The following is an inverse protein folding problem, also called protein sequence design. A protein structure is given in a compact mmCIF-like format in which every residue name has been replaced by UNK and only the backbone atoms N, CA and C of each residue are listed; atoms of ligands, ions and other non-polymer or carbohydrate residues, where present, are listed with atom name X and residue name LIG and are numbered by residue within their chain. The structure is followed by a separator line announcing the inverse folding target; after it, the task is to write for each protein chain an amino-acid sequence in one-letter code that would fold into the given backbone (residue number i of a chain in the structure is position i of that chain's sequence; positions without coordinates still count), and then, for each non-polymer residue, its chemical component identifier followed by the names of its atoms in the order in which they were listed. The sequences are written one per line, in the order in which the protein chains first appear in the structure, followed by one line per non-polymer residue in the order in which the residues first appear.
data_IF_346125574461
#
_entry.id   IF_346125574461
#
_cell.length_a   1.000
_cell.length_b   1.000
_cell.length_c   1.000
_cell.angle_alpha   90.00
_cell.angle_beta   90.00
_cell.angle_gamma   90.00
#
_symmetry.space_group_name_H-M   'P 1'
#
loop_
_entity.id
_entity.type
_entity.pdbx_description
1 polymer ?
#
# COMPACT_ATOMS: atom_id res chain seq x y z
N UNK A 1 14.07 10.26 24.52
CA UNK A 1 14.73 9.30 23.28
C UNK A 1 14.18 8.38 23.42
N UNK A 2 14.13 7.98 22.06
CA UNK A 2 13.14 6.70 21.69
C UNK A 2 13.80 5.65 21.45
N UNK A 3 13.94 4.28 22.21
CA UNK A 3 15.44 3.49 21.40
C UNK A 3 14.88 3.13 20.30
N UNK A 4 15.69 2.56 19.91
CA UNK A 4 16.11 1.49 18.00
C UNK A 4 14.49 0.37 18.29
N UNK A 5 14.78 0.12 19.41
CA UNK A 5 13.90 -1.65 19.75
C UNK A 5 12.08 -0.70 19.66
N UNK A 6 11.99 0.25 20.47
CA UNK A 6 10.67 1.07 20.73
C UNK A 6 10.09 1.56 19.31
N UNK A 7 11.34 1.97 18.36
CA UNK A 7 10.88 2.10 17.04
C UNK A 7 10.37 0.76 16.11
N UNK A 8 11.04 -0.11 16.04
CA UNK A 8 10.49 -1.35 15.31
C UNK A 8 9.48 -1.74 15.99
N UNK A 9 8.97 -1.99 16.84
CA UNK A 9 7.22 -2.28 17.68
C UNK A 9 6.51 -1.46 17.64
N UNK A 10 6.33 0.01 17.43
CA UNK A 10 5.74 0.73 17.29
C UNK A 10 4.82 0.44 16.18
N UNK A 11 3.29 0.68 16.41
CA UNK A 11 2.53 0.43 15.34
C UNK A 11 2.08 1.29 14.13
N UNK A 12 1.44 1.64 13.33
CA UNK A 12 2.05 2.62 12.11
C UNK A 12 1.02 3.68 12.33
N UNK A 13 0.59 3.61 12.80
CA UNK A 13 -0.32 4.66 13.76
C UNK A 13 0.56 5.95 14.82
N UNK A 14 1.09 5.07 15.30
CA UNK A 14 2.29 5.62 16.17
C UNK A 14 3.26 6.68 15.78
N UNK A 15 3.98 5.46 14.78
CA UNK A 15 4.58 6.43 13.63
C UNK A 15 4.57 7.11 12.82
N UNK A 16 3.38 7.40 12.51
CA UNK A 16 2.56 8.32 11.53
C UNK A 16 2.59 9.64 12.67
N UNK A 17 2.27 9.47 13.84
CA UNK A 17 1.68 10.38 14.84
C UNK A 17 3.14 10.88 15.03
N UNK A 18 4.01 10.20 15.42
CA UNK A 18 5.67 10.84 15.25
C UNK A 18 6.22 11.61 14.10
N UNK A 19 5.66 11.10 13.05
CA UNK A 19 6.53 11.79 12.08
C UNK A 19 5.82 13.36 11.45
N UNK A 20 4.49 13.24 12.16
CA UNK A 20 3.62 14.26 12.06
C UNK A 20 4.41 14.96 12.53
N UNK A 21 4.71 15.10 14.33
CA UNK A 21 5.17 15.77 15.17
C UNK A 21 6.84 16.53 14.72
N UNK A 22 7.46 15.42 14.21
CA UNK A 22 8.78 15.83 13.60
C UNK A 22 8.88 16.65 12.45
N UNK A 23 7.86 16.78 11.22
CA UNK A 23 7.33 17.36 10.26
C UNK A 23 7.41 18.70 10.76
N UNK A 24 6.16 19.03 11.56
CA UNK A 24 5.96 20.59 12.28
C UNK A 24 7.16 20.91 13.19
N UNK A 25 8.13 20.02 13.67
CA UNK A 25 9.08 20.76 13.97
C UNK A 25 10.07 21.40 12.89
N UNK A 26 10.65 20.72 11.97
CA UNK A 26 11.21 20.73 10.72
C UNK A 26 10.79 21.83 9.82
N UNK A 27 9.55 22.37 9.48
CA UNK A 27 8.85 23.05 8.94
C UNK A 27 8.62 22.58 7.40
N UNK A 28 8.21 21.04 7.30
CA UNK A 28 8.47 20.12 6.68
C UNK A 28 6.92 20.62 5.70
N UNK A 29 6.34 21.09 5.04
CA UNK A 29 4.76 21.29 5.14
C UNK A 29 4.65 20.20 3.64
N UNK A 30 5.10 19.71 2.55
CA UNK A 30 4.44 19.22 2.18
C UNK A 30 4.51 18.03 2.35
N UNK A 31 5.58 17.18 3.44
CA UNK A 31 5.32 16.11 4.04
C UNK A 31 4.55 15.93 5.05
N UNK A 32 4.46 16.88 5.88
CA UNK A 32 2.99 17.28 6.81
C UNK A 32 1.98 17.13 6.19
N UNK A 33 1.93 17.78 5.22
CA UNK A 33 0.24 17.73 4.43
C UNK A 33 0.40 16.24 4.09
N UNK A 34 0.72 15.77 3.58
CA UNK A 34 0.76 14.21 2.98
C UNK A 34 0.07 13.49 4.57
N UNK A 35 0.71 13.64 5.64
CA UNK A 35 0.79 12.82 6.93
C UNK A 35 -0.46 13.26 7.82
N UNK A 36 -0.66 14.09 6.91
CA UNK A 36 -2.49 15.11 7.30
C UNK A 36 -3.19 13.75 7.13
N UNK A 37 -3.20 13.71 5.59
CA UNK A 37 -4.46 13.38 4.79
C UNK A 37 -4.21 11.41 4.89
N UNK A 38 -3.40 11.14 5.49
CA UNK A 38 -3.14 9.85 5.84
C UNK A 38 -4.07 9.91 7.38
N UNK A 39 -4.17 10.44 8.32
CA UNK A 39 -4.50 10.80 9.74
C UNK A 39 -5.78 10.58 9.65
N UNK A 40 -6.22 11.58 8.53
CA UNK A 40 -7.36 11.79 8.31
C UNK A 40 -8.67 10.68 7.32
N UNK A 41 -7.67 9.93 6.86
CA UNK A 41 -8.58 8.76 6.18
C UNK A 41 -8.62 8.37 7.29
N UNK A 42 -7.64 7.07 7.94
CA UNK A 42 -7.80 6.56 9.08
C UNK A 42 -9.12 6.68 9.95
N UNK A 43 -9.27 8.33 9.82
CA UNK A 43 -10.01 8.66 11.08
C UNK A 43 -10.99 8.67 10.42
N UNK A 44 -11.79 9.08 9.45
CA UNK A 44 -12.89 8.35 8.79
C UNK A 44 -13.27 7.28 8.69
N UNK A 45 -12.45 6.43 8.62
CA UNK A 45 -12.92 4.93 8.52
C UNK A 45 -13.40 4.57 10.05
N UNK A 46 -12.09 4.87 10.86
CA UNK A 46 -12.59 4.38 12.49
C UNK A 46 -14.10 5.42 12.72
N UNK A 47 -14.51 6.59 12.69
CA UNK A 47 -15.69 7.02 12.92
C UNK A 47 -16.58 6.64 12.07
N UNK A 48 -16.50 6.14 10.63
CA UNK A 48 -17.79 5.60 10.11
C UNK A 48 -17.84 3.93 10.30
N UNK A 49 -17.00 3.65 10.38
CA UNK A 49 -17.09 1.76 11.15
C UNK A 49 -17.54 2.06 12.97
N UNK A 50 -17.49 2.98 13.35
CA UNK A 50 -17.24 3.16 14.82
C UNK A 50 -15.96 1.92 15.60
N UNK A 51 -15.35 1.57 15.04
CA UNK A 51 -14.20 1.07 15.18
C UNK A 51 -13.13 1.65 15.48
N UNK A 52 -11.59 0.90 16.41
CA UNK A 52 -10.24 1.31 15.96
C UNK A 52 -9.82 0.79 15.18
N UNK A 53 -9.04 1.07 14.13
CA UNK A 53 -8.10 0.58 12.90
C UNK A 53 -7.34 -0.10 14.09
N UNK A 54 -6.90 -1.86 13.65
CA UNK A 54 -5.81 -2.46 13.94
C UNK A 54 -4.56 -1.97 12.58
N UNK A 55 -3.59 -2.95 13.40
CA UNK A 55 -1.92 -2.67 12.33
C UNK A 55 -2.69 -3.22 10.77
N UNK A 56 -3.50 -3.94 10.57
CA UNK A 56 -3.85 -4.84 9.12
C UNK A 56 -4.65 -3.44 8.53
N UNK A 57 -5.66 -2.98 9.21
CA UNK A 57 -6.47 -2.13 8.58
C UNK A 57 -6.27 -1.15 8.18
N UNK A 58 -5.10 -0.40 9.06
CA UNK A 58 -4.78 0.93 8.91
C UNK A 58 -3.84 0.22 7.54
N UNK A 59 -3.10 -1.03 7.17
CA UNK A 59 -2.49 -0.60 6.49
C UNK A 59 -3.09 -1.01 4.75
N UNK A 60 -4.50 -1.47 5.06
CA UNK A 60 -5.34 -1.47 3.85
C UNK A 60 -5.77 -0.24 3.40
N UNK A 61 -6.04 0.64 4.46
CA UNK A 61 -6.45 2.45 4.23
C UNK A 61 -5.04 2.94 3.43
N UNK A 62 -3.89 2.30 3.77
CA UNK A 62 -3.08 3.31 2.87
C UNK A 62 -2.80 2.57 2.05
N UNK A 63 -2.97 1.76 1.61
CA UNK A 63 -2.66 0.70 0.26
C UNK A 63 -3.67 1.50 -0.75
N UNK A 64 -5.20 1.97 -0.20
CA UNK A 64 -5.73 2.65 -0.99
C UNK A 64 -5.50 3.80 -1.34
N UNK A 65 -4.78 4.18 -0.50
CA UNK A 65 -4.04 5.53 -1.36
C UNK A 65 -3.12 5.86 -1.77
N UNK A 66 -2.30 4.80 -1.97
CA UNK A 66 -1.13 4.23 -2.87
C UNK A 66 -2.26 4.29 -4.65
N UNK A 67 -3.00 3.66 -4.14
CA UNK A 67 -3.78 2.93 -5.50
C UNK A 67 -4.77 4.17 -6.16
N UNK A 68 -5.14 5.37 -5.46
CA UNK A 68 -5.56 6.51 -5.99
C UNK A 68 -4.56 7.31 -6.36
N UNK A 69 -3.61 7.12 -6.19
CA UNK A 69 -2.83 8.36 -6.54
C UNK A 69 -1.59 7.63 -7.74
N UNK A 70 -1.42 6.28 -7.89
CA UNK A 70 -1.20 5.41 -9.26
C UNK A 70 -2.21 5.69 -10.22
N UNK A 71 -3.72 5.34 -9.97
CA UNK A 71 -4.59 5.65 -11.03
C UNK A 71 -4.55 6.86 -11.30
N UNK A 72 -4.13 8.32 -10.78
CA UNK A 72 -4.24 9.92 -11.36
C UNK A 72 -3.06 9.92 -11.76
N UNK A 73 -1.57 9.26 -11.76
CA UNK A 73 -0.51 9.53 -12.60
C UNK A 73 -1.07 8.78 -13.69
N UNK A 74 -1.54 7.97 -13.75
CA UNK A 74 -1.70 7.03 -15.06
C UNK A 74 -2.72 8.15 -15.93
N UNK A 75 -3.60 9.07 -15.27
CA UNK A 75 -4.45 10.06 -15.69
C UNK A 75 -4.02 11.33 -16.52
N UNK A 76 -2.94 11.81 -15.42
CA UNK A 76 -1.88 13.01 -15.57
C UNK A 76 -0.86 12.84 -16.62
N UNK A 77 -0.26 11.72 -16.77
CA UNK A 77 0.84 11.43 -17.64
C UNK A 77 0.69 11.42 -19.26
N UNK A 78 -0.41 11.06 -19.65
CA UNK A 78 -0.97 11.12 -21.16
C UNK A 78 -1.88 12.85 -21.52
N UNK A 79 -1.57 13.49 -20.30
CA UNK A 79 -2.51 14.55 -20.68
C UNK A 79 -1.39 15.40 -20.07
N UNK A 80 -0.31 15.26 -20.42
CA UNK A 80 1.13 15.90 -20.77
C UNK A 80 1.65 17.10 -19.08
N UNK A 81 0.34 16.26 -17.81
CA UNK A 81 1.05 16.96 -16.80
C UNK A 81 1.54 16.54 -16.09
N UNK A 82 2.85 16.16 -16.37
CA UNK A 82 3.55 15.69 -16.13
C UNK A 82 4.10 16.90 -13.82
N UNK A 83 3.60 17.81 -14.15
CA UNK A 83 4.06 18.75 -13.03
C UNK A 83 2.70 18.31 -12.14
N UNK A 84 1.77 17.57 -11.89
CA UNK A 84 0.84 16.97 -10.95
C UNK A 84 0.97 15.75 -10.78
N UNK A 85 1.93 14.68 -11.44
CA UNK A 85 2.13 12.99 -11.82
C UNK A 85 3.49 13.58 -10.46
N UNK A 86 3.90 14.43 -10.81
CA UNK A 86 5.48 14.34 -9.68
C UNK A 86 5.00 14.79 -8.44
N UNK A 87 4.05 15.11 -8.08
CA UNK A 87 2.88 15.64 -6.81
C UNK A 87 2.70 14.30 -6.12
N UNK A 88 2.08 13.61 -7.10
CA UNK A 88 1.36 12.08 -6.57
C UNK A 88 2.94 11.23 -6.42
N UNK A 89 3.55 11.53 -7.19
CA UNK A 89 4.88 10.09 -6.74
C UNK A 89 5.52 10.30 -5.39
N UNK A 90 5.29 12.14 -5.66
CA UNK A 90 6.46 12.74 -3.96
C UNK A 90 5.12 12.12 -2.47
N UNK A 91 3.68 12.12 -3.20
CA UNK A 91 2.92 11.52 -2.00
C UNK A 91 2.91 10.07 -1.73
N UNK A 92 2.96 9.13 -3.10
CA UNK A 92 3.43 7.83 -2.84
C UNK A 92 4.52 7.31 -1.93
N UNK A 93 6.00 8.44 -2.49
CA UNK A 93 6.83 7.91 -1.47
C UNK A 93 7.06 8.37 0.12
N UNK A 94 5.99 9.32 0.21
CA UNK A 94 5.63 9.15 2.08
C UNK A 94 4.86 8.28 2.42
N UNK A 95 3.82 7.72 1.75
CA UNK A 95 3.32 6.60 2.48
C UNK A 95 3.48 5.65 2.34
N UNK A 96 4.82 5.05 1.35
CA UNK A 96 5.48 4.22 1.19
C UNK A 96 5.88 3.73 2.57
N UNK A 97 6.85 4.93 2.98
CA UNK A 97 7.44 5.07 3.73
C UNK A 97 7.38 4.54 5.59
N UNK A 98 5.42 4.17 5.81
CA UNK A 98 4.88 3.61 6.78
C UNK A 98 4.68 2.47 6.72
N UNK A 99 4.61 2.01 5.02
CA UNK A 99 4.22 0.94 5.15
C UNK A 99 5.42 -0.83 5.12
N UNK A 100 5.34 -1.70 4.97
CA UNK A 100 6.17 -2.75 5.34
C UNK A 100 6.73 -2.99 3.47
N UNK A 101 8.21 -3.30 3.81
CA UNK A 101 9.47 -3.04 2.74
C UNK A 101 8.22 -3.75 1.52
N UNK A 102 8.26 -2.88 0.37
CA UNK A 102 7.56 -3.37 -1.02
C UNK A 102 8.68 -4.97 -1.44
N UNK A 103 7.60 -5.77 -2.35
CA UNK A 103 8.61 -6.82 -2.82
C UNK A 103 8.74 -6.65 -3.68
N UNK A 104 10.14 -7.73 -3.80
CA UNK A 104 10.94 -8.03 -5.00
C UNK A 104 9.79 -8.43 -6.06
N UNK A 105 10.23 -8.07 -6.81
CA UNK A 105 9.63 -9.32 -8.61
C UNK A 105 10.01 -10.66 -8.37
N UNK A 106 11.16 -11.00 -7.82
CA UNK A 106 11.45 -12.53 -7.74
C UNK A 106 10.16 -13.17 -6.29
N UNK A 107 10.38 -11.96 -5.49
CA UNK A 107 9.77 -12.55 -3.67
C UNK A 107 8.16 -12.70 -4.66
N UNK A 108 7.44 -11.63 -5.34
CA UNK A 108 5.95 -11.32 -5.88
C UNK A 108 6.02 -13.07 -6.77
N UNK A 109 7.01 -13.09 -7.84
CA UNK A 109 6.60 -14.65 -8.54
C UNK A 109 6.53 -15.98 -7.47
N UNK A 110 7.79 -15.76 -6.48
CA UNK A 110 7.35 -17.12 -5.44
C UNK A 110 6.37 -17.12 -4.77
N UNK A 111 5.86 -15.79 -4.30
CA UNK A 111 4.38 -16.29 -3.65
C UNK A 111 2.98 -16.78 -4.44
N UNK A 112 3.46 -15.97 -5.74
CA UNK A 112 2.02 -16.25 -6.97
C UNK A 112 2.18 -18.03 -7.15
N UNK A 113 3.57 -18.58 -7.43
CA UNK A 113 3.31 -19.83 -7.83
C UNK A 113 3.06 -20.66 -6.55
N UNK A 114 3.26 -20.40 -5.98
CA UNK A 114 2.98 -21.23 -4.38
C UNK A 114 1.32 -21.58 -4.10
N UNK A 115 1.06 -20.00 -4.34
CA UNK A 115 -0.41 -19.92 -4.42
C UNK A 115 -1.23 -20.79 -5.41
N UNK A 116 -0.76 -20.66 -6.58
CA UNK A 116 -0.83 -21.73 -7.60
C UNK A 116 -1.06 -22.73 -7.43
N UNK A 117 -0.08 -23.38 -6.85
CA UNK A 117 0.23 -24.59 -6.57
C UNK A 117 -0.56 -25.08 -5.43
N UNK A 118 -0.67 -24.51 -4.26
CA UNK A 118 -1.63 -25.13 -3.04
C UNK A 118 -3.37 -24.96 -3.34
N UNK A 119 -3.83 -23.92 -4.68
CA UNK A 119 -4.80 -23.99 -4.92
C UNK A 119 -5.44 -24.72 -5.93
N UNK A 120 -4.72 -25.49 -6.54
CA UNK A 120 -4.60 -26.07 -7.60
C UNK A 120 -5.26 -25.54 -9.02
N UNK A 121 -4.80 -24.59 -8.75
CA UNK A 121 -5.95 -23.63 -9.70
C UNK A 121 -5.06 -24.43 -11.45
N UNK A 122 -5.42 -24.04 -12.18
CA UNK A 122 -5.67 -24.15 -13.77
C UNK A 122 -6.14 -23.34 -14.51
N UNK A 123 -6.83 -22.90 -14.12
CA UNK A 123 -8.09 -22.21 -15.60
C UNK A 123 -8.27 -21.13 -14.74
N UNK A 124 -8.36 -19.67 -15.87
CA UNK A 124 -8.87 -18.23 -14.95
C UNK A 124 -9.96 -18.57 -13.95
N UNK A 125 -10.83 -19.26 -14.07
CA UNK A 125 -11.90 -19.63 -12.84
C UNK A 125 -11.22 -19.68 -11.74
N UNK A 126 -10.44 -19.78 -11.15
CA UNK A 126 -9.59 -20.27 -9.69
C UNK A 126 -8.81 -19.40 -9.64
N UNK A 127 -9.24 -18.20 -10.46
CA UNK A 127 -7.70 -16.38 -10.26
C UNK A 127 -8.34 -16.62 -8.32
N UNK A 128 -9.73 -16.33 -7.88
CA UNK A 128 -10.63 -15.52 -6.89
C UNK A 128 -9.84 -16.56 -5.96
N UNK A 129 -9.54 -18.13 -6.04
CA UNK A 129 -8.39 -18.72 -4.50
C UNK A 129 -7.55 -18.34 -5.07
N UNK A 130 -6.75 -18.09 -5.88
CA UNK A 130 -5.30 -17.59 -6.29
C UNK A 130 -4.98 -16.18 -5.29
N UNK A 131 -6.40 -15.18 -5.57
CA UNK A 131 -6.43 -13.83 -5.08
C UNK A 131 -6.55 -14.07 -3.56
N UNK A 132 -6.85 -14.85 -2.85
CA UNK A 132 -7.09 -15.33 -1.55
C UNK A 132 -6.40 -15.70 -0.70
N UNK A 133 -5.29 -16.43 -1.53
CA UNK A 133 -3.91 -16.57 -1.02
C UNK A 133 -2.68 -15.74 -0.66
N UNK A 134 -2.64 -14.88 -1.83
CA UNK A 134 -1.50 -13.63 -2.45
C UNK A 134 -1.73 -12.45 -1.07
N UNK A 135 -2.94 -12.27 -1.86
CA UNK A 135 -3.65 -10.84 -0.85
C UNK A 135 -2.99 -10.58 0.81
N UNK A 136 -3.26 -11.51 1.45
CA UNK A 136 -2.52 -11.30 2.82
C UNK A 136 -1.31 -11.18 2.89
N UNK A 137 -0.44 -11.44 1.95
CA UNK A 137 0.77 -11.47 1.88
C UNK A 137 1.38 -10.33 1.14
N UNK A 138 0.71 -9.84 0.31
CA UNK A 138 1.16 -8.83 -0.53
C UNK A 138 0.58 -7.25 -0.09
N UNK A 139 -0.85 -7.37 0.20
CA UNK A 139 -1.20 -6.50 0.83
C UNK A 139 -0.58 -5.29 1.30
N UNK A 140 -0.19 -4.22 0.75
CA UNK A 140 0.24 -2.67 1.44
C UNK A 140 1.82 -3.04 0.61
N UNK A 141 2.48 -4.33 0.37
CA UNK A 141 3.99 -4.34 -0.19
C UNK A 141 3.69 -4.82 -1.91
N UNK A 142 2.99 -4.47 -2.15
CA UNK A 142 2.71 -5.01 -3.86
C UNK A 142 1.51 -3.79 -4.78
N UNK A 143 2.09 -3.90 -6.32
CA UNK A 143 0.86 -3.37 -6.55
C UNK A 143 0.12 -4.31 -7.21
N UNK A 144 -1.49 -4.67 -6.42
CA UNK A 144 -2.16 -5.69 -6.80
C UNK A 144 -2.97 -5.63 -7.84
N UNK A 145 -3.00 -5.01 -8.81
CA UNK A 145 -3.85 -4.72 -10.09
C UNK A 145 -2.33 -5.13 -10.83
N UNK A 146 -1.05 -4.99 -10.72
CA UNK A 146 0.30 -5.53 -11.38
C UNK A 146 0.01 -7.30 -11.07
N UNK A 147 -0.15 -7.61 -9.93
CA UNK A 147 -0.13 -9.23 -9.38
C UNK A 147 -1.29 -9.78 -9.94
N UNK A 148 -2.88 -9.53 -10.06
CA UNK A 148 -3.80 -9.68 -10.60
C UNK A 148 -3.26 -9.89 -12.18
N UNK A 149 -3.26 -9.23 -13.25
CA UNK A 149 -2.54 -9.49 -14.44
C UNK A 149 -1.58 -10.67 -14.70
N UNK A 150 -0.74 -10.94 -14.05
CA UNK A 150 -0.03 -11.28 -13.72
C UNK A 150 -0.41 -13.23 -13.31
N UNK A 151 -1.43 -12.97 -12.47
CA UNK A 151 -1.92 -14.28 -12.39
C UNK A 151 -2.57 -14.64 -13.51
N UNK A 152 -3.77 -13.46 -14.01
CA UNK A 152 -4.50 -14.14 -15.02
C UNK A 152 -3.57 -14.44 -16.30
N UNK A 153 -2.74 -13.88 -16.73
CA UNK A 153 -1.45 -14.55 -17.83
C UNK A 153 -1.35 -15.65 -17.47
N UNK A 154 -0.70 -16.21 -16.70
CA UNK A 154 0.03 -17.54 -15.60
C UNK A 154 -0.88 -17.94 -15.93
N UNK A 155 -2.79 -17.60 -15.18
CA UNK A 155 -3.89 -18.90 -15.13
C UNK A 155 -4.28 -19.37 -16.67
N UNK A 156 -4.00 -17.79 -17.66
CA UNK A 156 -4.77 -18.26 -19.43
C UNK A 156 -3.63 -18.99 -20.31
N UNK A 157 -2.15 -18.92 -19.91
CA UNK A 157 -1.22 -19.62 -20.68
C UNK A 157 -1.42 -21.29 -20.65
N UNK A 158 -1.95 -21.94 -19.29
CA UNK A 158 -2.33 -23.29 -19.48
C UNK A 158 -3.36 -23.97 -19.87
#
# INVERSE_FOLDING_TARGET
IVSAEALMTASIKERIRGAMKAAMKAGDKPRLGVIRLMMADIKRREVDERIELDEHEVIVVLDKMLKQRRESIAQYRPAGREDLALVEEQEISVIQGFLPQPLSEDEINTIVLEAITASNATAIKDMGKVMGRVKPKMQGRADMSIVSAKIKGMLSAS
#
